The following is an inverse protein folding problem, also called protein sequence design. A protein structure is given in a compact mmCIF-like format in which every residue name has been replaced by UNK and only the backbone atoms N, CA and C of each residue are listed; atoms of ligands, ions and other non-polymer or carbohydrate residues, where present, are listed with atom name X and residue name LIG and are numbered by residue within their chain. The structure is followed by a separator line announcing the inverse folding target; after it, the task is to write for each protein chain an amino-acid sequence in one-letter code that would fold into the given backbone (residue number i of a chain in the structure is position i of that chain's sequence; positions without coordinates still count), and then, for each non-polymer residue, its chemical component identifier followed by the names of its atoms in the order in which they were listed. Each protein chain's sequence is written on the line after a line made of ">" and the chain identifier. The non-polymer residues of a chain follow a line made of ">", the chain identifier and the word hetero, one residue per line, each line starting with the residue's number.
data_IF_652219529516
#
_entry.id   IF_652219529516
#
_cell.length_a   1.000
_cell.length_b   1.000
_cell.length_c   1.000
_cell.angle_alpha   90.00
_cell.angle_beta   90.00
_cell.angle_gamma   90.00
#
_symmetry.space_group_name_H-M   'P 1'
#
loop_
_entity.id
_entity.type
_entity.pdbx_description
1 polymer ?
#
# COMPACT_ATOMS: atom_id res chain seq x y z
N UNK A 1 10.24 -10.84 3.00
CA UNK A 1 11.13 -10.42 3.98
C UNK A 1 11.26 -8.66 3.95
N UNK A 2 11.01 -8.51 2.65
CA UNK A 2 11.31 -7.06 2.55
C UNK A 2 9.98 -6.14 3.33
N UNK A 3 8.62 -6.61 3.46
CA UNK A 3 7.65 -6.09 4.21
C UNK A 3 7.61 -6.23 5.90
N UNK A 4 8.93 -6.36 6.30
CA UNK A 4 8.99 -6.27 8.01
C UNK A 4 7.92 -7.67 8.13
N UNK A 5 7.74 -8.76 7.13
CA UNK A 5 7.09 -9.55 7.49
C UNK A 5 8.50 -11.36 7.34
N UNK A 6 9.21 -11.02 7.72
CA UNK A 6 10.42 -11.87 7.45
C UNK A 6 10.06 -13.15 7.88
N UNK A 7 9.31 -12.91 8.83
CA UNK A 7 9.22 -14.35 9.70
C UNK A 7 7.74 -14.67 9.49
N UNK A 8 7.01 -14.27 8.79
CA UNK A 8 5.60 -14.73 8.16
C UNK A 8 5.81 -16.15 7.45
N UNK A 9 5.27 -17.37 7.90
CA UNK A 9 4.49 -18.24 7.32
C UNK A 9 3.54 -18.75 6.50
N UNK A 10 3.40 -18.57 5.54
CA UNK A 10 2.41 -18.89 4.52
C UNK A 10 1.94 -20.65 4.24
N UNK A 11 0.73 -20.54 4.15
CA UNK A 11 0.47 -21.95 4.33
C UNK A 11 -1.01 -22.10 3.39
N UNK A 12 -0.85 -23.06 2.77
CA UNK A 12 -2.23 -23.62 1.49
C UNK A 12 -2.70 -24.61 1.71
N UNK A 13 -3.89 -24.82 2.54
CA UNK A 13 -4.18 -26.13 2.81
C UNK A 13 -5.79 -26.27 1.71
N UNK A 14 -5.88 -27.89 1.55
CA UNK A 14 -6.34 -27.98 0.45
C UNK A 14 -7.19 -29.52 0.71
N UNK A 15 -8.72 -29.19 0.89
CA UNK A 15 -9.40 -30.39 1.54
C UNK A 15 -10.42 -30.98 0.93
N UNK A 16 -10.22 -31.84 0.52
CA UNK A 16 -11.66 -32.67 -0.22
C UNK A 16 -12.92 -32.34 0.55
N UNK A 17 -14.30 -31.82 -0.24
CA UNK A 17 -15.15 -31.79 0.34
C UNK A 17 -15.92 -32.87 0.12
N UNK A 18 -17.33 -33.27 1.01
CA UNK A 18 -17.85 -34.55 0.39
C UNK A 18 -19.16 -34.71 -0.68
N UNK A 19 -19.13 -33.22 -0.89
CA UNK A 19 -20.24 -32.97 -2.21
C UNK A 19 -19.53 -31.82 -3.29
N UNK A 20 -19.55 -32.03 -4.37
CA UNK A 20 -19.12 -31.34 -5.13
C UNK A 20 -20.18 -29.79 -5.24
N UNK A 21 -19.05 -28.87 -5.45
CA UNK A 21 -19.90 -27.21 -5.15
C UNK A 21 -19.55 -26.32 -6.20
N UNK A 22 -20.17 -25.54 -6.56
CA UNK A 22 -20.38 -24.71 -7.78
C UNK A 22 -18.91 -24.24 -8.58
N UNK A 23 -17.69 -24.32 -7.64
CA UNK A 23 -16.44 -24.14 -7.94
C UNK A 23 -15.55 -25.47 -8.14
N UNK A 24 -16.13 -26.40 -7.67
CA UNK A 24 -15.27 -27.81 -7.58
C UNK A 24 -15.64 -28.84 -6.39
N UNK A 25 -14.75 -29.55 -5.85
CA UNK A 25 -14.68 -30.44 -4.89
C UNK A 25 -13.81 -30.17 -3.70
N UNK A 26 -13.31 -29.29 -4.63
CA UNK A 26 -11.62 -28.87 -3.44
C UNK A 26 -11.69 -27.36 -2.64
N UNK A 27 -12.04 -27.80 -1.26
CA UNK A 27 -11.61 -26.58 -0.32
C UNK A 27 -10.64 -26.05 -0.07
N UNK A 28 -10.21 -24.33 -0.60
CA UNK A 28 -8.68 -24.06 -0.70
C UNK A 28 -9.04 -22.87 0.11
N UNK A 29 -8.18 -23.21 1.38
CA UNK A 29 -7.75 -22.05 2.60
C UNK A 29 -6.09 -21.44 2.52
N UNK A 30 -6.26 -20.30 2.79
CA UNK A 30 -4.91 -19.65 2.78
C UNK A 30 -4.86 -19.36 4.30
N UNK A 31 -3.92 -20.24 4.63
CA UNK A 31 -3.03 -20.00 6.13
C UNK A 31 -2.17 -18.69 6.18
N UNK A 32 -1.84 -17.82 7.76
CA UNK A 32 -0.79 -16.90 7.69
C UNK A 32 -0.15 -17.01 9.29
N UNK A 33 0.60 -16.85 9.43
CA UNK A 33 1.16 -16.72 10.54
C UNK A 33 2.05 -15.35 10.33
N UNK A 34 1.67 -14.08 10.82
CA UNK A 34 2.57 -12.66 11.03
C UNK A 34 3.69 -12.42 11.25
N UNK A 35 4.11 -13.17 12.60
CA UNK A 35 4.98 -13.01 13.47
C UNK A 35 5.62 -14.61 14.06
N UNK A 36 7.11 -14.76 14.66
CA UNK A 36 7.04 -16.32 15.20
C UNK A 36 6.22 -16.28 16.64
N UNK A 37 6.07 -17.55 16.93
CA UNK A 37 5.03 -17.92 17.83
C UNK A 37 3.56 -17.80 17.84
N UNK A 38 3.36 -17.44 16.80
CA UNK A 38 1.90 -17.21 16.86
C UNK A 38 1.43 -18.18 15.81
N UNK A 39 0.02 -18.88 16.15
CA UNK A 39 -0.66 -20.08 15.39
C UNK A 39 -0.94 -19.07 13.86
N UNK A 40 -1.15 -20.35 13.13
CA UNK A 40 -1.36 -19.75 11.63
C UNK A 40 -2.87 -19.98 11.68
N UNK A 41 -3.56 -18.86 10.96
CA UNK A 41 -5.18 -18.12 11.08
C UNK A 41 -5.36 -18.03 9.72
N UNK A 42 -6.55 -18.41 9.17
CA UNK A 42 -6.96 -18.25 8.17
C UNK A 42 -7.09 -16.36 7.65
N UNK A 43 -6.52 -16.26 6.15
CA UNK A 43 -6.13 -14.92 5.72
C UNK A 43 -7.48 -13.87 5.86
N UNK A 44 -8.47 -14.70 5.61
CA UNK A 44 -9.70 -13.39 6.11
C UNK A 44 -10.58 -12.66 8.04
N UNK A 45 -9.01 -13.62 8.38
CA UNK A 45 -9.39 -13.56 9.82
C UNK A 45 -8.32 -12.46 10.54
N UNK A 46 -7.64 -11.73 9.27
CA UNK A 46 -6.33 -10.95 9.60
C UNK A 46 -7.13 -9.78 10.16
N UNK A 47 -6.40 -8.73 11.30
CA UNK A 47 -7.45 -7.79 11.63
C UNK A 47 -6.89 -6.22 11.22
N UNK A 48 -5.94 -6.58 10.82
CA UNK A 48 -5.05 -5.21 10.21
C UNK A 48 -5.49 -4.92 9.03
N UNK A 49 -5.96 -4.30 8.25
CA UNK A 49 -6.18 -3.58 6.85
C UNK A 49 -4.26 -3.20 6.13
N UNK A 50 -3.76 -2.59 6.89
CA UNK A 50 -2.45 -2.75 6.06
C UNK A 50 -1.95 -4.00 6.34
N UNK A 51 -1.94 -5.00 6.98
CA UNK A 51 -1.12 -6.09 6.69
C UNK A 51 -1.57 -7.00 5.58
N UNK A 52 -2.87 -6.73 5.70
CA UNK A 52 -3.65 -7.46 4.36
C UNK A 52 -3.18 -6.90 3.31
N UNK A 53 -3.26 -5.40 2.58
CA UNK A 53 -2.74 -4.56 1.94
C UNK A 53 -1.13 -5.00 1.67
N UNK A 54 -0.16 -5.38 2.63
CA UNK A 54 0.69 -5.80 2.19
C UNK A 54 0.91 -6.97 1.68
N UNK A 55 0.38 -8.22 2.16
CA UNK A 55 0.43 -9.46 1.66
C UNK A 55 -0.43 -9.61 0.46
N UNK A 56 -1.28 -8.84 -0.13
CA UNK A 56 -1.83 -8.59 -1.15
C UNK A 56 -0.40 -7.70 -2.28
N UNK A 57 0.39 -6.89 -1.90
CA UNK A 57 1.07 -6.36 -2.58
C UNK A 57 2.03 -7.30 -2.95
N UNK A 58 2.36 -8.64 -2.02
CA UNK A 58 3.69 -9.35 -2.06
C UNK A 58 2.89 -10.35 -3.45
N UNK A 59 1.96 -11.09 -2.93
CA UNK A 59 1.18 -11.64 -4.12
C UNK A 59 1.05 -10.77 -5.36
N UNK A 60 1.07 -9.90 -5.38
CA UNK A 60 0.90 -8.92 -6.94
C UNK A 60 2.15 -8.87 -8.10
N UNK A 61 2.71 -8.45 -7.09
CA UNK A 61 4.64 -8.40 -7.31
C UNK A 61 4.52 -9.76 -7.94
N UNK A 62 4.29 -11.10 -7.29
CA UNK A 62 4.82 -12.62 -7.72
C UNK A 62 3.78 -12.78 -9.41
N UNK A 63 2.52 -12.59 -9.01
CA UNK A 63 1.89 -12.71 -10.10
C UNK A 63 1.26 -11.56 -11.04
N UNK A 64 2.00 -10.78 -11.05
CA UNK A 64 1.89 -9.14 -11.68
C UNK A 64 1.88 -9.49 -13.59
N UNK A 65 2.88 -10.56 -13.85
CA UNK A 65 3.17 -11.20 -14.97
C UNK A 65 1.79 -11.94 -15.39
N UNK A 66 0.98 -12.23 -14.61
CA UNK A 66 -0.35 -13.72 -14.96
C UNK A 66 -1.48 -12.94 -15.05
N UNK A 67 -1.37 -12.19 -14.14
CA UNK A 67 -2.91 -11.88 -14.16
C UNK A 67 -2.71 -10.03 -14.69
N UNK A 68 -3.78 -10.40 -15.79
CA UNK A 68 -3.96 -9.18 -16.32
C UNK A 68 -4.92 -8.34 -15.52
N UNK A 69 -4.83 -8.17 -14.34
CA UNK A 69 -5.61 -6.75 -13.90
C UNK A 69 -5.09 -5.41 -14.15
N UNK A 70 -6.06 -4.66 -14.78
CA UNK A 70 -5.46 -3.09 -15.57
C UNK A 70 -5.12 -1.91 -13.87
N UNK A 71 -5.81 -2.34 -12.91
CA UNK A 71 -5.62 -1.39 -11.89
C UNK A 71 -5.96 -2.25 -10.28
N UNK A 72 -5.15 -1.44 -9.71
CA UNK A 72 -5.06 -1.94 -8.64
C UNK A 72 -4.78 -1.02 -7.42
N UNK A 73 -5.80 -1.18 -6.31
CA UNK A 73 -6.15 0.15 -5.41
C UNK A 73 -5.42 -0.58 -4.21
N UNK A 74 -4.74 0.51 -3.48
CA UNK A 74 -4.09 0.23 -1.93
C UNK A 74 -4.68 1.36 -1.13
N UNK A 75 -5.37 0.71 0.07
CA UNK A 75 -5.12 1.60 0.92
C UNK A 75 -4.79 1.08 2.55
N UNK A 76 -4.15 2.16 3.17
CA UNK A 76 -3.81 1.62 4.44
C UNK A 76 -2.33 0.74 4.34
N UNK A 77 -1.40 0.82 3.05
CA UNK A 77 -0.25 0.01 3.19
C UNK A 77 0.45 0.48 3.79
N UNK A 78 0.90 1.51 4.36
CA UNK A 78 1.69 1.88 5.11
C UNK A 78 1.64 2.28 6.72
N UNK A 79 0.30 1.69 6.90
CA UNK A 79 0.10 1.42 8.53
C UNK A 79 1.00 0.64 9.17
N UNK A 80 1.27 1.08 10.26
CA UNK A 80 1.80 -0.06 10.77
C UNK A 80 3.43 -0.07 11.05
N UNK A 81 4.24 0.79 9.69
CA UNK A 81 5.60 0.16 9.35
C UNK A 81 6.24 1.48 9.14
N UNK A 82 7.60 1.86 8.87
CA UNK A 82 8.43 3.16 8.31
C UNK A 82 9.36 2.78 8.01
N UNK A 83 9.82 3.96 7.23
CA UNK A 83 11.59 3.81 7.55
C UNK A 83 11.64 3.24 5.96
N UNK A 84 12.84 2.56 6.09
CA UNK A 84 13.39 1.52 5.16
C UNK A 84 12.22 0.28 4.46
N UNK A 85 11.27 0.19 5.13
CA UNK A 85 10.18 -1.26 4.80
C UNK A 85 8.82 -0.37 3.72
N UNK A 86 9.09 0.93 4.15
CA UNK A 86 7.82 1.81 3.55
C UNK A 86 8.72 2.30 2.15
N UNK A 87 9.71 2.58 2.12
CA UNK A 87 10.61 2.52 0.76
C UNK A 87 10.67 1.56 -0.25
N UNK A 88 10.60 0.08 0.11
CA UNK A 88 10.57 -0.80 0.00
C UNK A 88 9.27 -1.22 -0.90
N UNK A 89 7.96 -0.59 -0.44
CA UNK A 89 6.53 -0.95 -0.75
C UNK A 89 6.62 0.09 -1.59
N UNK A 90 7.03 1.65 -1.55
CA UNK A 90 6.90 2.38 -2.81
C UNK A 90 7.33 1.96 -3.83
N UNK A 91 8.84 1.25 -4.03
CA UNK A 91 9.35 0.87 -4.78
C UNK A 91 8.93 -0.71 -5.63
N UNK A 92 8.45 -1.01 -5.13
CA UNK A 92 7.42 -2.22 -5.41
C UNK A 92 6.02 -2.04 -5.98
N UNK A 93 5.50 -0.92 -5.68
CA UNK A 93 4.27 -0.32 -6.27
C UNK A 93 4.73 -0.09 -7.63
N UNK A 94 6.13 1.14 -7.36
CA UNK A 94 6.61 1.47 -8.74
C UNK A 94 6.65 0.51 -9.49
N UNK A 95 7.25 -0.80 -9.45
CA UNK A 95 7.60 -2.03 -10.36
C UNK A 95 6.35 -2.29 -11.23
N UNK A 96 4.99 -2.56 -9.97
CA UNK A 96 3.41 -2.80 -10.37
C UNK A 96 3.32 -1.84 -11.41
N UNK A 97 3.80 -0.76 -11.75
CA UNK A 97 2.95 0.70 -11.90
C UNK A 97 4.16 0.66 -13.40
N UNK A 98 4.68 -0.05 -13.70
CA UNK A 98 5.14 -0.19 -15.06
C UNK A 98 3.88 -0.92 -16.56
N UNK A 99 3.50 -1.83 -15.55
CA UNK A 99 2.49 -2.97 -16.07
C UNK A 99 0.81 -3.02 -15.85
N UNK A 100 0.76 -1.87 -14.83
CA UNK A 100 -0.56 -2.02 -14.34
C UNK A 100 -1.11 -0.48 -13.54
N UNK A 101 -1.98 0.40 -13.82
CA UNK A 101 -2.72 1.33 -13.17
C UNK A 101 -2.23 1.39 -11.47
N UNK A 102 -1.68 1.80 -11.02
CA UNK A 102 -1.72 1.95 -9.21
C UNK A 102 -1.93 3.06 -8.80
N UNK A 103 -3.32 2.95 -7.75
CA UNK A 103 -3.81 3.98 -7.04
C UNK A 103 -3.48 3.61 -5.54
N UNK A 104 -2.74 4.46 -5.25
CA UNK A 104 -2.66 4.40 -3.41
C UNK A 104 -3.18 5.34 -2.78
N UNK A 105 -4.04 4.98 -1.67
CA UNK A 105 -4.16 6.48 -0.41
C UNK A 105 -2.98 6.12 0.95
N UNK A 106 -2.41 7.05 1.01
CA UNK A 106 -1.33 6.88 2.14
C UNK A 106 -1.12 8.22 2.58
N UNK A 107 -0.48 8.09 3.35
CA UNK A 107 0.34 9.44 4.76
C UNK A 107 1.26 9.19 4.69
N UNK A 108 2.33 8.63 3.72
CA UNK A 108 3.71 8.24 3.97
C UNK A 108 4.62 9.46 2.68
N UNK A 109 4.99 10.39 2.85
CA UNK A 109 5.98 10.82 1.71
C UNK A 109 6.64 10.29 0.87
N UNK A 110 7.56 8.67 0.80
CA UNK A 110 8.37 7.69 0.54
C UNK A 110 7.24 7.46 -0.25
N UNK A 111 6.20 6.88 -0.28
CA UNK A 111 5.24 6.69 -0.91
C UNK A 111 4.64 7.51 -2.44
N UNK A 112 4.14 8.85 -1.33
CA UNK A 112 3.80 10.27 -2.41
C UNK A 112 4.95 10.31 -3.42
N UNK A 113 6.08 10.18 -2.83
CA UNK A 113 7.21 10.92 -3.88
C UNK A 113 7.67 9.84 -5.39
N UNK A 114 7.42 8.92 -5.22
CA UNK A 114 7.38 7.64 -5.81
C UNK A 114 6.58 7.60 -6.88
N UNK A 115 5.33 7.91 -6.82
CA UNK A 115 4.06 8.52 -7.69
C UNK A 115 4.58 8.60 -9.02
N UNK A 116 3.78 8.68 -9.56
CA UNK A 116 4.01 9.13 -11.42
C UNK A 116 3.23 10.81 -11.26
N UNK A 117 2.45 10.71 -10.67
CA UNK A 117 1.15 11.57 -10.18
C UNK A 117 0.67 11.38 -8.67
N UNK A 118 0.54 12.93 -8.47
CA UNK A 118 -0.31 13.06 -7.02
C UNK A 118 -1.55 13.35 -6.74
N UNK A 119 -2.43 13.74 -6.25
CA UNK A 119 -3.91 13.97 -6.25
C UNK A 119 -3.73 14.51 -4.40
N UNK A 120 -4.17 15.70 -4.39
CA UNK A 120 -4.14 16.37 -2.76
C UNK A 120 -5.63 15.99 -2.51
N UNK A 121 -6.03 15.39 -1.45
CA UNK A 121 -7.18 15.91 -0.91
C UNK A 121 -7.64 16.51 0.25
N UNK A 122 -8.69 17.45 0.06
CA UNK A 122 -8.67 17.96 1.15
C UNK A 122 -10.49 18.28 1.40
N UNK A 123 -10.23 18.06 2.91
CA UNK A 123 -11.52 18.04 3.43
C UNK A 123 -12.03 19.16 3.93
N UNK A 124 -12.73 20.16 4.13
CA UNK A 124 -13.34 21.56 4.69
C UNK A 124 -14.82 21.32 5.00
N UNK A 125 -15.04 21.78 6.13
CA UNK A 125 -16.09 21.73 6.52
C UNK A 125 -16.51 23.33 6.98
N UNK A 126 -17.64 23.74 6.05
CA UNK A 126 -18.38 25.36 5.96
C UNK A 126 -19.29 25.43 6.17
N UNK A 127 -20.09 26.06 7.18
CA UNK A 127 -21.25 26.09 7.52
C UNK A 127 -22.07 24.81 7.79
N UNK A 128 -21.35 23.85 8.85
CA UNK A 128 -21.68 22.51 8.77
C UNK A 128 -22.16 21.44 7.64
N UNK A 129 -21.42 21.94 6.44
CA UNK A 129 -21.38 21.14 5.00
C UNK A 129 -20.04 20.99 5.25
N UNK A 130 -19.98 19.35 4.74
CA UNK A 130 -18.22 19.03 4.64
C UNK A 130 -18.16 18.71 3.31
N UNK A 131 -17.49 19.30 2.52
CA UNK A 131 -17.08 19.23 1.34
C UNK A 131 -15.64 18.16 1.03
N UNK A 132 -15.48 17.72 0.07
CA UNK A 132 -13.81 17.13 -0.61
C UNK A 132 -13.66 17.77 -1.76
N UNK A 133 -12.78 18.17 -1.59
CA UNK A 133 -11.71 18.86 -3.11
C UNK A 133 -10.98 17.43 -3.07
N UNK A 134 -10.69 17.69 -4.57
CA UNK A 134 -9.47 17.00 -5.00
C UNK A 134 -8.48 17.26 -6.47
N UNK A 135 -7.74 17.57 -5.65
CA UNK A 135 -6.36 18.30 -6.86
C UNK A 135 -5.69 17.73 -7.25
N UNK A 136 -4.94 17.78 -8.71
CA UNK A 136 -4.02 17.10 -9.59
C UNK A 136 -2.67 17.97 -9.03
N UNK A 137 -1.71 17.57 -8.45
CA UNK A 137 -0.62 18.48 -8.26
C UNK A 137 0.25 18.38 -9.28
N UNK A 138 1.01 19.76 -9.59
CA UNK A 138 2.38 20.11 -10.34
C UNK A 138 3.53 19.83 -9.70
N UNK A 139 4.53 20.19 -10.16
CA UNK A 139 5.55 19.63 -9.62
C UNK A 139 6.10 20.26 -8.25
N UNK A 140 5.77 21.44 -8.07
CA UNK A 140 5.40 22.55 -7.51
C UNK A 140 5.05 22.41 -5.79
N UNK A 141 3.49 22.01 -6.73
CA UNK A 141 2.59 21.49 -5.22
C UNK A 141 3.15 19.94 -4.79
N UNK A 142 3.43 19.18 -5.41
CA UNK A 142 4.11 17.96 -4.91
C UNK A 142 4.96 18.46 -3.99
N UNK A 143 6.03 19.27 -4.21
CA UNK A 143 7.42 19.80 -3.18
C UNK A 143 6.83 20.14 -2.03
N UNK A 144 6.01 20.56 -2.26
CA UNK A 144 5.18 21.21 -1.25
C UNK A 144 4.36 20.19 -0.31
N UNK A 145 3.43 19.31 -0.82
CA UNK A 145 2.89 18.78 -0.02
C UNK A 145 3.32 17.63 0.53
N UNK A 146 4.63 16.96 -0.16
CA UNK A 146 5.89 16.19 0.73
C UNK A 146 6.50 16.76 1.79
N UNK A 147 7.08 18.02 1.51
CA UNK A 147 7.39 18.93 2.64
C UNK A 147 6.06 18.70 3.80
N UNK A 148 5.13 19.23 3.53
CA UNK A 148 3.69 19.23 4.36
C UNK A 148 3.93 17.68 5.20
N UNK A 149 3.96 16.93 4.41
CA UNK A 149 3.67 15.44 5.09
C UNK A 149 5.20 15.11 5.84
N UNK A 150 5.76 15.72 5.51
CA UNK A 150 7.21 15.74 6.16
C UNK A 150 7.35 16.41 7.54
N UNK A 151 7.32 17.34 7.45
CA UNK A 151 7.26 18.23 9.08
C UNK A 151 5.61 18.83 9.39
N UNK A 152 4.50 18.50 8.78
CA UNK A 152 3.41 18.92 9.04
C UNK A 152 3.52 20.41 8.83
N UNK A 153 2.66 21.48 9.64
CA UNK A 153 2.99 22.69 9.07
C UNK A 153 3.91 24.04 9.53
N UNK A 154 5.25 23.22 10.09
CA UNK A 154 6.39 23.51 10.27
C UNK A 154 7.36 23.49 8.54
N UNK A 155 6.77 23.82 7.52
CA UNK A 155 7.74 23.62 6.68
C UNK A 155 9.01 24.86 6.30
N UNK A 156 10.13 23.93 6.72
CA UNK A 156 11.65 24.85 6.34
C UNK A 156 11.75 25.06 4.86
N UNK A 157 12.81 25.83 4.73
CA UNK A 157 13.99 25.48 3.04
C UNK A 157 14.02 24.11 3.14
N UNK A 158 14.72 23.75 3.99
CA UNK A 158 15.52 22.52 4.27
C UNK A 158 14.93 21.26 4.10
N UNK A 159 13.82 21.33 4.93
CA UNK A 159 12.57 20.37 4.35
C UNK A 159 12.23 20.60 3.11
N UNK A 160 11.92 21.55 1.90
CA UNK A 160 11.32 21.60 0.70
C UNK A 160 12.83 20.65 0.34
N UNK A 161 14.10 21.51 0.51
CA UNK A 161 14.98 19.98 -0.40
C UNK A 161 15.16 19.32 -0.16
N UNK A 162 14.96 18.36 1.06
CA UNK A 162 14.84 17.21 1.42
C UNK A 162 13.50 16.65 0.57
N UNK A 163 11.95 17.40 0.64
CA UNK A 163 10.81 16.68 -0.54
C UNK A 163 11.36 16.66 -1.72
N UNK A 164 12.16 18.04 -2.28
CA UNK A 164 12.83 17.67 -3.94
C UNK A 164 13.82 16.21 -4.06
N UNK A 165 14.58 15.87 -2.54
CA UNK A 165 15.72 15.36 -3.28
C UNK A 165 14.69 14.10 -3.57
N UNK A 166 13.68 13.51 -2.27
CA UNK A 166 12.56 12.49 -2.27
C UNK A 166 11.78 12.37 -3.86
N UNK A 167 11.83 13.46 -4.69
CA UNK A 167 11.13 13.48 -5.59
C UNK A 167 12.11 12.81 -6.60
N UNK A 168 13.31 12.88 -6.46
CA UNK A 168 14.40 13.43 -7.89
C UNK A 168 15.31 11.67 -7.54
N UNK A 169 14.71 10.92 -6.17
CA UNK A 169 15.28 9.73 -5.69
C UNK A 169 14.54 8.71 -7.37
N UNK A 170 15.33 8.03 -7.86
CA UNK A 170 15.12 6.95 -8.61
C UNK A 170 14.71 5.38 -8.23
#
# INVERSE_FOLDING_TARGET
>A
KFLKMGDAKFHIVVDKMDSMGINGSDNVEFLISTNVGQDMKPLWKIASGGEVSRIMLALKVIFSRVDNIPILIFDEIDTGVGGETVRKIANKMREIGEHAQVVSITHSPAIAARAHQQFYIKKETVNNNTSTTVKKLDTKGRIEEIARMLAGENVTEAVRKHAEELLNEE
#
